data_IF_357200826684
#
_entry.id   IF_357200826684
#
_cell.length_a   1.000
_cell.length_b   1.000
_cell.length_c   1.000
_cell.angle_alpha   90.00
_cell.angle_beta   90.00
_cell.angle_gamma   90.00
#
_symmetry.space_group_name_H-M   'P 1'
#
loop_
_entity.id
_entity.type
_entity.pdbx_description
1 polymer ?
#
# COMPACT_ATOMS: atom_id res chain seq x y z
N UNK A 1 -28.91 -31.93 -8.09
CA UNK A 1 -27.94 -30.74 -7.52
C UNK A 1 -27.72 -30.65 -6.20
N UNK A 2 -26.84 -30.09 -6.04
CA UNK A 2 -26.55 -30.50 -4.18
C UNK A 2 -27.19 -29.37 -3.89
N UNK A 3 -27.69 -29.75 -2.53
CA UNK A 3 -28.74 -28.90 -1.39
C UNK A 3 -28.09 -27.62 -1.43
N UNK A 4 -26.74 -27.52 -1.33
CA UNK A 4 -25.98 -26.31 -1.28
C UNK A 4 -26.35 -25.44 -2.19
N UNK A 5 -26.23 -25.81 -3.04
CA UNK A 5 -26.18 -24.95 -4.71
C UNK A 5 -27.48 -24.56 -5.09
N UNK A 6 -29.04 -25.39 -4.22
CA UNK A 6 -29.92 -24.40 -4.60
C UNK A 6 -30.17 -23.57 -3.69
N UNK A 7 -29.89 -23.90 -2.25
CA UNK A 7 -30.20 -22.61 -1.68
C UNK A 7 -29.19 -21.43 -1.40
N UNK A 8 -28.37 -21.36 -2.43
CA UNK A 8 -27.17 -20.81 -2.77
C UNK A 8 -27.88 -19.98 -3.97
N UNK A 9 -28.56 -20.90 -5.60
CA UNK A 9 -29.31 -19.80 -6.43
C UNK A 9 -30.46 -19.16 -6.05
N UNK A 10 -31.35 -20.16 -4.60
CA UNK A 10 -32.35 -19.11 -4.49
C UNK A 10 -32.11 -17.65 -3.45
N UNK A 11 -31.27 -17.65 -3.07
CA UNK A 11 -31.06 -16.12 -2.33
C UNK A 11 -29.58 -15.36 -3.22
N UNK A 12 -29.13 -16.30 -4.24
CA UNK A 12 -27.94 -15.34 -4.91
C UNK A 12 -28.38 -13.99 -5.53
N UNK A 13 -29.59 -13.78 -5.67
CA UNK A 13 -30.09 -11.91 -6.19
C UNK A 13 -29.65 -11.21 -4.87
N UNK A 14 -29.95 -11.49 -3.76
CA UNK A 14 -29.56 -10.76 -2.43
C UNK A 14 -27.74 -10.46 -2.11
N UNK A 15 -26.75 -11.46 -2.62
CA UNK A 15 -25.58 -11.91 -2.30
C UNK A 15 -24.93 -11.18 -3.17
N UNK A 16 -25.41 -11.37 -4.97
CA UNK A 16 -24.66 -11.11 -6.28
C UNK A 16 -24.20 -9.72 -6.29
N UNK A 17 -24.59 -9.03 -5.98
CA UNK A 17 -24.19 -7.52 -6.02
C UNK A 17 -22.59 -7.10 -5.21
N UNK A 18 -23.00 -7.56 -4.32
CA UNK A 18 -21.36 -7.72 -3.47
C UNK A 18 -20.12 -8.43 -3.97
N UNK A 19 -20.60 -9.64 -4.79
CA UNK A 19 -19.74 -10.70 -5.25
C UNK A 19 -19.50 -10.55 -6.81
N UNK A 20 -19.20 -9.07 -7.49
CA UNK A 20 -18.41 -8.61 -8.50
C UNK A 20 -17.02 -8.66 -8.09
N UNK A 21 -16.36 -8.33 -9.26
CA UNK A 21 -14.63 -8.05 -9.30
C UNK A 21 -15.30 -6.41 -9.71
N UNK A 22 -14.89 -5.18 -8.59
CA UNK A 22 -14.97 -3.89 -9.28
C UNK A 22 -14.38 -3.57 -11.04
N UNK A 23 -14.82 -2.57 -11.53
CA UNK A 23 -14.59 -2.27 -13.02
C UNK A 23 -14.34 -0.93 -13.48
N UNK A 24 -14.85 0.31 -12.17
CA UNK A 24 -14.76 1.48 -12.12
C UNK A 24 -14.41 1.76 -11.06
N UNK A 25 -14.25 3.00 -10.57
CA UNK A 25 -14.31 3.52 -9.20
C UNK A 25 -15.78 3.50 -8.60
N UNK A 26 -16.89 3.43 -8.80
CA UNK A 26 -18.76 3.38 -8.78
C UNK A 26 -18.56 1.88 -7.77
N UNK A 27 -17.80 1.06 -8.55
CA UNK A 27 -17.85 -0.19 -8.23
C UNK A 27 -17.12 -0.39 -6.98
N UNK A 28 -16.10 -0.04 -7.00
CA UNK A 28 -14.98 0.23 -5.82
C UNK A 28 -15.37 0.43 -4.42
N UNK A 29 -16.11 2.00 -4.60
CA UNK A 29 -16.37 2.29 -3.58
C UNK A 29 -17.98 1.89 -2.87
N UNK A 30 -18.27 0.54 -3.55
CA UNK A 30 -19.03 0.09 -3.10
C UNK A 30 -18.95 -1.00 -2.22
N UNK A 31 -17.28 -2.02 -2.70
CA UNK A 31 -17.04 -2.68 -2.06
C UNK A 31 -16.29 -2.70 -0.99
N UNK A 32 -15.64 -1.06 -0.73
CA UNK A 32 -15.07 -0.58 0.50
C UNK A 32 -16.12 -0.29 1.01
N UNK A 33 -16.82 -0.07 1.07
CA UNK A 33 -18.05 0.67 1.82
C UNK A 33 -18.88 -1.10 2.89
N UNK A 34 -19.21 -1.88 1.78
CA UNK A 34 -19.55 -3.09 2.32
C UNK A 34 -18.40 -3.72 3.40
N UNK A 35 -16.88 -3.77 2.48
CA UNK A 35 -16.12 -3.99 3.66
C UNK A 35 -15.88 -3.50 4.82
N UNK A 36 -16.15 -2.24 5.19
CA UNK A 36 -16.40 -1.67 6.41
C UNK A 36 -17.77 -1.62 6.98
N UNK A 37 -19.02 -1.77 6.72
CA UNK A 37 -19.84 -2.68 7.25
C UNK A 37 -19.99 -3.84 7.70
N UNK A 38 -19.16 -4.77 7.05
CA UNK A 38 -18.96 -5.93 7.27
C UNK A 38 -18.13 -6.55 8.54
N UNK A 39 -16.93 -5.36 8.39
CA UNK A 39 -15.80 -5.37 9.78
C UNK A 39 -16.65 -4.87 11.52
N UNK A 40 -16.75 -3.93 10.66
CA UNK A 40 -17.95 -3.02 12.02
C UNK A 40 -19.34 -4.41 12.42
N UNK A 41 -19.78 -5.29 11.45
CA UNK A 41 -20.30 -6.24 12.20
C UNK A 41 -19.74 -7.12 12.62
N UNK A 42 -18.69 -7.55 12.11
CA UNK A 42 -18.14 -9.01 13.07
C UNK A 42 -17.29 -8.11 14.00
N UNK A 43 -16.82 -7.17 14.46
CA UNK A 43 -16.19 -6.64 15.42
C UNK A 43 -15.06 -7.83 15.81
N UNK A 44 -15.05 -7.97 16.94
CA UNK A 44 -13.70 -8.89 17.22
C UNK A 44 -13.71 -9.91 17.41
N UNK A 45 -15.11 -10.68 16.50
CA UNK A 45 -15.19 -12.20 16.19
C UNK A 45 -14.40 -12.62 14.63
N UNK A 46 -12.96 -12.73 14.92
CA UNK A 46 -12.37 -13.12 13.94
C UNK A 46 -12.85 -14.64 13.70
N UNK A 47 -13.74 -15.86 14.06
CA UNK A 47 -14.19 -16.93 13.70
C UNK A 47 -15.50 -16.45 13.01
N UNK A 48 -16.14 -15.51 12.75
CA UNK A 48 -17.53 -15.10 12.08
C UNK A 48 -17.09 -16.03 10.51
N UNK A 49 -18.22 -16.78 10.37
CA UNK A 49 -17.83 -17.20 8.99
C UNK A 49 -17.92 -16.43 7.61
N UNK A 50 -18.72 -14.85 8.14
CA UNK A 50 -18.84 -13.73 7.73
C UNK A 50 -16.87 -13.31 7.29
N UNK A 51 -15.89 -13.86 7.61
CA UNK A 51 -14.41 -13.59 7.10
C UNK A 51 -14.21 -13.71 5.92
N UNK A 52 -14.25 -14.98 5.33
CA UNK A 52 -14.35 -15.49 4.04
C UNK A 52 -14.71 -14.52 3.08
N UNK A 53 -16.13 -13.71 3.19
CA UNK A 53 -16.47 -12.62 2.64
C UNK A 53 -15.99 -11.27 2.86
N UNK A 54 -14.80 -10.82 4.13
CA UNK A 54 -14.41 -9.66 4.35
C UNK A 54 -13.33 -10.17 3.71
N UNK A 55 -12.27 -11.26 3.39
CA UNK A 55 -11.20 -11.99 2.67
C UNK A 55 -11.46 -11.97 1.09
N UNK A 56 -12.93 -12.22 0.18
CA UNK A 56 -12.73 -12.21 -0.93
C UNK A 56 -12.91 -10.90 -1.32
N UNK A 57 -13.91 -9.84 -0.52
CA UNK A 57 -13.51 -8.43 -1.00
C UNK A 57 -12.71 -7.48 -1.09
N UNK A 58 -11.59 -7.52 0.50
CA UNK A 58 -10.26 -7.46 0.49
C UNK A 58 -9.62 -8.05 -1.08
N UNK A 59 -9.49 -8.76 -1.32
CA UNK A 59 -8.38 -9.33 -2.44
C UNK A 59 -8.71 -8.83 -3.37
N UNK A 60 -10.29 -8.57 -4.04
CA UNK A 60 -10.94 -7.78 -4.95
C UNK A 60 -10.29 -6.24 -5.10
N UNK A 61 -10.60 -5.47 -4.08
CA UNK A 61 -10.12 -3.79 -3.44
C UNK A 61 -8.87 -3.65 -3.90
N UNK A 62 -7.80 -4.51 -3.22
CA UNK A 62 -6.54 -4.73 -3.43
C UNK A 62 -6.12 -4.69 -5.25
N UNK A 63 -6.82 -6.19 -5.74
CA UNK A 63 -6.65 -6.33 -7.27
C UNK A 63 -7.00 -4.79 -7.78
N UNK A 64 -7.64 -4.63 -7.37
CA UNK A 64 -7.97 -3.25 -8.08
C UNK A 64 -7.34 -1.97 -8.20
N UNK A 65 -6.87 -1.62 -6.86
CA UNK A 65 -5.72 -0.45 -6.26
C UNK A 65 -4.62 -0.80 -6.66
N UNK A 66 -3.98 -2.17 -6.91
CA UNK A 66 -2.62 -2.56 -7.87
C UNK A 66 -2.52 -1.90 -9.41
N UNK A 67 -4.03 -2.58 -10.23
CA UNK A 67 -4.04 -2.12 -11.49
C UNK A 67 -4.20 -0.45 -11.67
N UNK A 68 -4.99 0.01 -10.75
CA UNK A 68 -5.92 1.84 -10.89
C UNK A 68 -4.54 2.56 -10.11
N UNK A 69 -4.26 2.13 -8.91
CA UNK A 69 -3.87 3.29 -8.02
C UNK A 69 -2.37 2.51 -7.45
N UNK A 70 -1.43 2.14 -8.31
CA UNK A 70 0.20 1.85 -8.08
C UNK A 70 0.26 2.78 -7.27
N UNK A 71 0.74 2.77 -6.27
CA UNK A 71 1.27 3.35 -5.21
C UNK A 71 2.15 3.72 -5.59
N UNK A 72 2.71 5.54 -5.76
CA UNK A 72 3.64 5.66 -6.13
C UNK A 72 5.13 4.88 -5.52
N UNK A 73 6.16 4.47 -6.33
CA UNK A 73 7.18 3.99 -5.76
C UNK A 73 8.09 5.01 -5.48
N UNK A 74 8.20 5.61 -4.15
CA UNK A 74 8.97 6.68 -3.75
C UNK A 74 10.48 6.34 -4.19
N UNK A 75 11.06 7.42 -4.79
CA UNK A 75 12.63 6.96 -5.51
C UNK A 75 13.38 7.26 -4.26
N UNK A 76 14.44 6.53 -3.95
CA UNK A 76 15.76 6.45 -2.96
C UNK A 76 15.68 8.16 -2.21
N UNK A 77 15.77 9.27 -3.55
CA UNK A 77 15.71 10.15 -3.15
C UNK A 77 14.45 11.29 -2.37
N UNK A 78 13.12 10.79 -2.70
CA UNK A 78 11.67 11.29 -2.11
C UNK A 78 12.44 10.72 -0.62
N UNK A 79 12.36 9.40 -0.46
CA UNK A 79 12.61 8.64 1.20
C UNK A 79 13.56 9.40 1.47
N UNK A 80 14.80 9.44 1.37
CA UNK A 80 16.27 10.70 1.70
C UNK A 80 15.54 11.96 2.14
N UNK A 81 14.37 12.69 1.57
CA UNK A 81 13.72 14.21 1.42
C UNK A 81 12.67 13.81 2.97
N UNK A 82 12.11 12.73 2.95
CA UNK A 82 11.42 12.28 3.86
C UNK A 82 11.87 12.40 5.36
N UNK A 83 13.29 11.38 5.11
CA UNK A 83 14.02 11.01 6.49
C UNK A 83 14.82 12.73 6.76
N UNK A 84 15.41 13.32 6.28
CA UNK A 84 15.51 14.25 6.45
C UNK A 84 14.37 15.32 6.77
N UNK A 85 13.25 15.59 6.55
CA UNK A 85 12.39 16.67 7.13
C UNK A 85 11.96 16.04 8.53
N UNK A 86 11.30 14.54 8.85
CA UNK A 86 11.43 14.15 9.85
C UNK A 86 12.36 14.21 11.05
N UNK A 87 13.70 13.87 10.52
CA UNK A 87 14.73 14.18 11.71
C UNK A 87 15.44 15.45 11.71
N UNK A 88 14.85 16.56 11.37
CA UNK A 88 15.22 18.40 11.13
C UNK A 88 16.57 18.14 10.56
N UNK A 89 16.98 17.23 9.15
CA UNK A 89 18.36 17.44 9.03
C UNK A 89 18.34 18.00 7.53
N UNK A 90 19.47 19.07 7.84
CA UNK A 90 19.88 19.97 6.50
C UNK A 90 20.95 18.96 5.47
N UNK A 91 21.13 19.12 4.72
CA UNK A 91 21.95 19.21 3.85
C UNK A 91 23.69 18.27 3.96
N UNK A 92 24.14 19.64 4.59
CA UNK A 92 24.82 19.61 5.45
C UNK A 92 25.39 18.65 6.35
N UNK A 93 24.07 17.70 7.12
CA UNK A 93 24.54 16.86 8.14
C UNK A 93 24.84 15.77 7.27
N UNK A 94 24.68 15.23 6.09
CA UNK A 94 24.52 13.83 5.44
C UNK A 94 26.19 14.01 4.98
N UNK A 95 27.18 13.60 5.53
CA UNK A 95 28.55 13.23 5.33
C UNK A 95 29.17 12.26 4.31
N UNK A 96 28.64 11.44 4.81
CA UNK A 96 28.18 9.98 3.93
C UNK A 96 27.99 10.19 3.38
N UNK A 97 26.99 10.72 3.01
CA UNK A 97 26.41 10.71 0.98
C UNK A 97 26.99 11.71 0.58
N UNK A 98 27.81 12.87 1.13
CA UNK A 98 29.09 13.94 0.13
C UNK A 98 29.02 15.02 0.59
N UNK A 99 29.42 16.21 -0.22
CA UNK A 99 29.53 17.57 0.57
C UNK A 99 28.34 18.19 0.22
N UNK A 100 27.93 19.12 0.37
CA UNK A 100 26.51 19.71 0.45
C UNK A 100 26.06 19.61 -0.90
N UNK A 101 26.72 20.34 -1.64
CA UNK A 101 27.01 20.47 -3.39
C UNK A 101 26.26 19.08 -3.73
N UNK A 102 26.82 17.95 -3.69
CA UNK A 102 26.92 16.80 -4.45
C UNK A 102 24.80 16.14 -3.31
N UNK A 103 24.99 16.56 -2.16
CA UNK A 103 23.67 15.87 -1.52
C UNK A 103 22.24 17.01 -2.38
N UNK A 104 22.51 18.60 -2.59
CA UNK A 104 22.03 19.05 -3.57
C UNK A 104 20.98 18.69 -4.98
N UNK A 105 22.64 18.12 -5.48
CA UNK A 105 22.31 17.55 -7.03
C UNK A 105 21.89 16.01 -6.72
N UNK A 106 21.58 15.79 -5.69
CA UNK A 106 20.49 14.74 -5.39
C UNK A 106 19.53 14.71 -5.71
N UNK A 107 19.30 15.34 -4.35
CA UNK A 107 17.54 16.32 -3.88
C UNK A 107 17.15 16.63 -5.44
N UNK A 108 17.79 17.18 -6.17
CA UNK A 108 17.43 17.85 -7.63
C UNK A 108 17.26 17.06 -8.25
N UNK A 109 18.13 15.63 -8.33
CA UNK A 109 17.75 14.72 -9.02
C UNK A 109 18.81 14.71 -10.49
N UNK A 110 19.52 15.80 -10.02
CA UNK A 110 21.08 15.93 -11.60
C UNK A 110 21.91 14.86 -11.38
N UNK A 111 21.94 13.98 -9.71
CA UNK A 111 22.65 12.79 -9.77
C UNK A 111 21.78 11.60 -8.94
N UNK A 112 21.91 10.11 -9.34
CA UNK A 112 21.79 9.36 -8.32
C UNK A 112 22.46 9.21 -7.05
N UNK A 113 21.82 8.50 -6.51
CA UNK A 113 22.43 7.73 -5.37
C UNK A 113 23.07 6.53 -5.73
N UNK A 114 24.30 6.42 -5.19
CA UNK A 114 25.04 4.94 -5.50
C UNK A 114 24.98 4.10 -4.03
N UNK A 115 25.42 2.97 -4.57
CA UNK A 115 25.50 1.71 -3.31
C UNK A 115 25.84 2.15 -2.53
N UNK A 116 27.15 3.18 -2.17
CA UNK A 116 28.03 3.16 -0.63
C UNK A 116 27.78 4.19 -0.24
N UNK A 117 26.76 5.53 -0.75
CA UNK A 117 25.87 6.24 -0.70
C UNK A 117 24.36 5.61 0.38
N UNK A 118 23.65 4.68 -0.38
CA UNK A 118 22.73 4.32 -0.10
C UNK A 118 22.76 3.40 1.30
N UNK A 119 24.12 2.63 1.53
CA UNK A 119 24.11 1.39 2.58
C UNK A 119 24.42 2.59 4.09
N UNK A 120 25.63 2.91 3.98
CA UNK A 120 25.22 4.87 4.86
C UNK A 120 24.25 5.18 5.46
N UNK A 121 23.15 5.55 4.26
CA UNK A 121 21.77 6.27 4.63
C UNK A 121 21.03 5.01 5.25
N UNK A 122 21.40 3.95 5.02
CA UNK A 122 20.39 2.52 5.67
C UNK A 122 20.72 2.26 6.92
N UNK A 123 22.14 2.36 6.95
CA UNK A 123 23.01 2.56 8.71
C UNK A 123 22.36 3.61 9.15
N UNK A 124 23.26 4.96 8.90
CA UNK A 124 22.62 5.81 9.72
C UNK A 124 20.59 5.96 10.13
N UNK A 125 19.78 5.65 8.94
CA UNK A 125 18.51 6.04 9.63
C UNK A 125 18.12 4.17 10.54
N UNK A 126 18.90 3.28 10.36
CA UNK A 126 18.60 2.26 10.85
C UNK A 126 17.19 1.46 9.96
N UNK A 127 17.40 1.05 8.54
CA UNK A 127 16.88 0.61 7.56
C UNK A 127 16.84 -0.07 6.66
N UNK A 128 16.47 -0.82 5.46
CA UNK A 128 16.93 -1.59 5.18
C UNK A 128 17.43 -0.75 3.65
N UNK A 129 18.26 -1.31 3.18
CA UNK A 129 18.91 -0.91 1.80
C UNK A 129 18.15 -0.70 1.04
N UNK A 130 17.47 -1.92 0.94
CA UNK A 130 16.31 -1.43 -0.39
C UNK A 130 14.99 -0.17 -0.02
N UNK A 131 15.33 0.44 1.31
CA UNK A 131 14.08 1.30 1.43
C UNK A 131 14.80 2.89 0.45
N UNK A 132 16.42 2.80 -0.27
CA UNK A 132 17.16 3.68 -1.07
C UNK A 132 17.11 3.33 -2.19
N UNK A 133 16.40 2.68 -2.91
CA UNK A 133 16.43 1.80 -4.22
C UNK A 133 15.63 2.21 -5.18
#
# INVERSE_FOLDING_TARGET
MSVLIKQAAEHWHFVSPLLRKPKNEADYDVLVKALDELLELIGEDESSPLMSLVDILSDWIEAYDQQHRRMPVASGVDVLRYMMHEHGLTQSDLPGVGAQSVVSEILSGKRQLNLRQIRWLAERFGVSVETFI
#
